data_IF_376982438223
#
_entry.id   IF_376982438223
#
_cell.length_a   1.000
_cell.length_b   1.000
_cell.length_c   1.000
_cell.angle_alpha   90.00
_cell.angle_beta   90.00
_cell.angle_gamma   90.00
#
_symmetry.space_group_name_H-M   'P 1'
#
loop_
_entity.id
_entity.type
_entity.pdbx_description
1 polymer ?
#
# COMPACT_ATOMS: atom_id res chain seq x y z
N UNK A 1 2.75 -18.03 14.55
CA UNK A 1 1.73 -17.26 14.90
C UNK A 1 0.84 -16.26 13.55
N UNK A 2 -0.46 -16.30 13.43
CA UNK A 2 -0.96 -15.42 12.77
C UNK A 2 -0.50 -13.99 13.26
N UNK A 3 -0.25 -13.25 12.13
CA UNK A 3 -0.12 -11.87 11.95
C UNK A 3 0.72 -11.48 10.51
N UNK A 4 1.53 -10.13 11.08
CA UNK A 4 2.12 -9.70 9.35
C UNK A 4 3.30 -9.67 9.68
N UNK A 5 3.99 -10.24 8.72
CA UNK A 5 5.78 -10.81 8.56
C UNK A 5 6.09 -10.32 7.59
N UNK A 6 7.55 -9.57 7.86
CA UNK A 6 8.70 -10.13 6.38
C UNK A 6 8.86 -11.10 6.19
N UNK A 7 8.99 -11.92 5.12
CA UNK A 7 9.49 -13.07 4.95
C UNK A 7 10.99 -12.69 4.63
N UNK A 8 12.12 -12.83 5.64
CA UNK A 8 13.71 -12.63 4.73
C UNK A 8 14.50 -14.33 5.02
N UNK A 9 15.01 -13.91 3.92
CA UNK A 9 16.34 -15.24 3.50
C UNK A 9 17.18 -15.34 4.20
N UNK A 10 17.41 -16.43 5.03
CA UNK A 10 18.41 -17.21 5.46
C UNK A 10 19.62 -16.80 4.60
N UNK A 11 19.52 -17.20 3.15
CA UNK A 11 20.91 -16.79 2.47
C UNK A 11 21.46 -14.88 2.57
N UNK A 12 20.88 -14.34 2.44
CA UNK A 12 20.70 -12.67 3.46
C UNK A 12 19.99 -12.09 3.49
N UNK A 13 19.73 -12.14 4.94
CA UNK A 13 18.89 -11.93 5.70
C UNK A 13 18.09 -10.34 5.77
N UNK A 14 19.30 -9.14 4.52
CA UNK A 14 18.91 -8.00 4.64
C UNK A 14 17.22 -8.44 3.12
N UNK A 15 17.32 -9.18 3.15
CA UNK A 15 16.62 -9.11 1.52
C UNK A 15 15.12 -10.39 2.19
N UNK A 16 14.24 -9.88 1.10
CA UNK A 16 13.18 -10.76 1.90
C UNK A 16 12.16 -11.21 0.76
N UNK A 17 11.01 -11.51 0.32
CA UNK A 17 9.87 -11.74 -0.46
C UNK A 17 9.11 -10.82 -0.88
N UNK A 18 9.42 -10.23 -2.27
CA UNK A 18 8.74 -8.95 -2.45
C UNK A 18 8.02 -9.08 -3.82
N UNK A 19 6.67 -8.70 -4.08
CA UNK A 19 5.77 -8.87 -4.87
C UNK A 19 6.52 -7.38 -5.80
N UNK A 20 7.46 -8.31 -7.43
CA UNK A 20 7.91 -7.71 -8.34
C UNK A 20 7.48 -6.60 -8.60
N UNK A 21 7.47 -5.76 -8.94
CA UNK A 21 7.08 -4.09 -9.73
C UNK A 21 5.79 -3.43 -8.86
N UNK A 22 5.34 -3.51 -7.85
CA UNK A 22 4.01 -3.39 -7.59
C UNK A 22 2.97 -4.33 -7.89
N UNK A 23 2.87 -5.37 -8.97
CA UNK A 23 1.96 -5.81 -9.75
C UNK A 23 0.32 -6.43 -8.70
N UNK A 24 -0.66 -6.05 -9.10
CA UNK A 24 -1.63 -6.45 -8.26
C UNK A 24 -2.43 -7.36 -9.22
N UNK A 25 -2.32 -7.70 -10.58
CA UNK A 25 -2.59 -8.49 -11.42
C UNK A 25 -2.57 -10.25 -10.69
N UNK A 26 -3.57 -10.73 -10.99
CA UNK A 26 -3.52 -12.68 -11.09
C UNK A 26 -2.12 -13.08 -11.96
N UNK A 27 -1.57 -13.80 -11.30
CA UNK A 27 0.11 -14.14 -11.98
C UNK A 27 1.07 -13.45 -11.50
N UNK A 28 0.91 -12.42 -10.44
CA UNK A 28 2.37 -11.33 -9.75
C UNK A 28 3.23 -12.36 -9.85
N UNK A 29 4.34 -11.66 -9.74
CA UNK A 29 5.41 -12.69 -9.84
C UNK A 29 6.17 -12.43 -8.42
N UNK A 30 7.24 -13.41 -7.84
CA UNK A 30 7.59 -12.81 -6.76
C UNK A 30 9.26 -12.73 -6.92
N UNK A 31 10.06 -11.77 -6.24
CA UNK A 31 11.19 -11.99 -6.59
C UNK A 31 12.07 -11.63 -5.08
N UNK A 32 12.76 -11.70 -4.91
CA UNK A 32 14.48 -11.70 -4.07
C UNK A 32 14.46 -9.93 -4.01
N UNK A 33 14.21 -9.25 -2.53
CA UNK A 33 14.99 -7.90 -2.53
C UNK A 33 15.45 -6.96 -1.20
N UNK A 34 15.89 -6.19 -1.81
CA UNK A 34 16.62 -5.44 -0.38
C UNK A 34 15.36 -5.27 0.61
N UNK A 35 15.67 -5.53 1.82
CA UNK A 35 14.17 -4.96 2.75
C UNK A 35 13.67 -3.43 2.69
N UNK A 36 12.97 -3.03 2.55
CA UNK A 36 12.37 -1.84 2.67
C UNK A 36 11.31 -1.86 3.21
N UNK A 37 10.66 -3.05 4.05
CA UNK A 37 9.48 -3.15 4.91
C UNK A 37 8.15 -2.57 4.40
N UNK A 38 8.13 -1.93 2.96
CA UNK A 38 6.72 -1.49 2.42
C UNK A 38 5.96 -2.81 1.76
N UNK A 39 4.62 -2.35 1.58
CA UNK A 39 3.57 -3.05 1.57
C UNK A 39 3.53 -4.31 0.46
N UNK A 40 4.37 -4.22 -0.41
CA UNK A 40 4.86 -5.25 -1.21
C UNK A 40 5.80 -6.31 -1.10
N UNK A 41 6.47 -6.22 0.80
CA UNK A 41 6.85 -7.25 1.42
C UNK A 41 6.89 -7.38 2.09
N UNK A 42 5.38 -7.14 3.10
CA UNK A 42 4.72 -7.29 4.17
C UNK A 42 3.66 -8.68 3.57
N UNK A 43 3.08 -9.40 4.43
CA UNK A 43 2.84 -10.69 3.94
C UNK A 43 1.74 -10.78 5.94
N UNK A 44 0.64 -11.06 5.46
CA UNK A 44 -0.53 -11.40 6.73
C UNK A 44 -0.51 -12.57 6.56
N UNK A 45 -0.43 -13.51 7.42
CA UNK A 45 -0.04 -14.82 7.72
C UNK A 45 -1.51 -15.40 8.99
N UNK A 46 -2.59 -15.71 8.41
CA UNK A 46 -3.39 -16.86 9.21
C UNK A 46 -3.59 -17.61 8.55
N UNK A 47 -3.88 -18.27 10.41
CA UNK A 47 -4.24 -19.86 10.29
C UNK A 47 -5.72 -20.26 9.91
N UNK A 48 -6.09 -21.11 9.04
CA UNK A 48 -7.03 -21.83 8.49
C UNK A 48 -7.68 -22.67 9.80
N UNK A 49 -9.08 -23.38 9.22
CA UNK A 49 -9.53 -24.31 10.35
C UNK A 49 -8.87 -25.68 10.26
N UNK A 50 -8.06 -26.01 8.82
CA UNK A 50 -7.65 -26.83 8.83
C UNK A 50 -6.31 -27.09 9.46
N UNK A 51 -5.80 -26.41 9.94
CA UNK A 51 -4.41 -26.31 10.62
C UNK A 51 -3.02 -25.31 9.99
N UNK A 52 -4.07 -25.22 8.42
CA UNK A 52 -2.71 -24.72 7.21
C UNK A 52 -2.48 -23.37 7.79
N UNK A 53 -1.87 -22.93 6.91
CA UNK A 53 -1.45 -21.40 6.71
C UNK A 53 -2.00 -20.77 5.26
N UNK A 54 -2.65 -19.58 5.43
CA UNK A 54 -2.75 -18.61 3.92
C UNK A 54 -1.56 -17.51 4.22
N UNK A 55 -1.04 -17.14 3.09
CA UNK A 55 0.09 -16.05 2.86
C UNK A 55 -0.40 -14.87 2.05
N UNK A 56 -0.95 -13.53 2.75
CA UNK A 56 -1.66 -12.89 1.94
C UNK A 56 -0.84 -11.29 1.82
N UNK A 57 -0.42 -10.86 0.37
CA UNK A 57 0.51 -9.99 0.11
C UNK A 57 -0.11 -8.38 0.76
N UNK A 58 -0.09 -7.62 1.19
CA UNK A 58 -0.79 -6.47 1.83
C UNK A 58 -0.49 -5.83 0.51
N UNK A 59 0.03 -5.74 -0.16
CA UNK A 59 -0.34 -4.58 -1.54
C UNK A 59 -1.23 -4.97 -2.49
N UNK A 60 -1.32 -5.97 -2.78
CA UNK A 60 -1.86 -6.86 -3.90
C UNK A 60 -3.59 -7.21 -3.01
N UNK A 61 -3.76 -7.72 -1.71
CA UNK A 61 -4.40 -8.51 -1.29
C UNK A 61 -4.76 -9.76 -1.48
N UNK A 62 -3.85 -10.46 -2.66
CA UNK A 62 -3.63 -11.61 -3.10
C UNK A 62 -3.04 -12.23 -2.21
N UNK A 63 -2.91 -13.93 -2.54
CA UNK A 63 -2.45 -14.94 -1.39
C UNK A 63 -1.65 -16.04 -2.35
N UNK A 64 -0.51 -15.72 -1.66
CA UNK A 64 0.78 -16.69 -2.14
C UNK A 64 0.52 -18.03 -2.60
N UNK A 65 0.83 -18.21 -4.01
CA UNK A 65 -0.01 -19.36 -5.00
C UNK A 65 1.11 -20.20 -5.64
N UNK A 66 1.05 -21.33 -5.52
CA UNK A 66 1.89 -22.40 -6.61
C UNK A 66 1.17 -22.44 -7.58
N UNK A 67 1.95 -22.33 -8.78
CA UNK A 67 1.28 -21.77 -9.83
C UNK A 67 0.96 -23.19 -10.72
N UNK A 68 -0.57 -23.10 -10.92
CA UNK A 68 -1.72 -24.41 -11.88
C UNK A 68 -1.90 -25.42 -11.02
N UNK A 69 -1.03 -25.50 -9.25
CA UNK A 69 -0.82 -26.66 -8.58
C UNK A 69 0.04 -27.99 -9.17
N UNK A 70 1.20 -27.19 -10.12
CA UNK A 70 1.96 -28.38 -10.48
C UNK A 70 3.14 -28.69 -10.25
N UNK A 71 2.95 -30.29 -9.32
CA UNK A 71 4.37 -30.11 -8.94
C UNK A 71 6.14 -30.42 -9.25
N UNK A 72 6.29 -29.47 -10.33
CA UNK A 72 7.50 -29.76 -11.02
C UNK A 72 8.54 -28.65 -10.41
N UNK A 73 9.62 -29.25 -10.08
CA UNK A 73 10.39 -28.33 -9.31
C UNK A 73 11.20 -26.88 -9.98
N UNK A 74 11.28 -25.95 -9.68
CA UNK A 74 11.12 -24.62 -10.57
C UNK A 74 10.24 -24.18 -11.10
N UNK A 75 9.19 -24.43 -10.48
CA UNK A 75 7.85 -23.66 -10.76
C UNK A 75 8.00 -22.41 -10.32
N UNK A 76 7.79 -21.27 -11.12
CA UNK A 76 7.50 -20.20 -10.14
C UNK A 76 6.84 -19.81 -9.47
N UNK A 77 6.32 -19.21 -8.10
CA UNK A 77 5.11 -18.93 -7.26
C UNK A 77 4.75 -17.47 -7.82
N UNK A 78 3.44 -17.61 -7.75
CA UNK A 78 2.67 -16.15 -8.09
C UNK A 78 1.62 -15.81 -6.97
N UNK A 79 1.04 -14.64 -6.97
CA UNK A 79 0.11 -14.11 -6.53
C UNK A 79 -1.65 -14.38 -7.21
N UNK A 80 -2.27 -15.32 -6.34
CA UNK A 80 -3.30 -14.89 -6.94
C UNK A 80 -4.63 -14.62 -6.07
N UNK A 81 -5.58 -14.51 -6.71
CA UNK A 81 -6.99 -14.18 -5.61
C UNK A 81 -7.51 -15.12 -4.74
N UNK A 82 -7.54 -15.01 -3.86
CA UNK A 82 -7.41 -15.78 -2.60
C UNK A 82 -8.80 -16.46 -2.60
N UNK A 83 -8.82 -17.41 -2.57
CA UNK A 83 -9.68 -19.04 -2.82
C UNK A 83 -9.54 -19.94 -1.76
N UNK A 84 -10.56 -20.15 -0.74
CA UNK A 84 -9.86 -20.58 0.43
C UNK A 84 -10.52 -22.10 0.13
N UNK A 85 -10.78 -22.08 -1.03
CA UNK A 85 -10.92 -23.88 -1.28
C UNK A 85 -9.84 -24.44 -1.34
N UNK A 86 -8.88 -24.12 -2.30
CA UNK A 86 -7.66 -24.07 -3.52
C UNK A 86 -6.39 -24.13 -2.39
N UNK A 87 -6.07 -25.79 -2.51
CA UNK A 87 -4.80 -26.30 -1.68
C UNK A 87 -3.29 -25.61 -2.59
N UNK A 88 -3.49 -25.16 -3.29
CA UNK A 88 -2.04 -24.15 -4.13
C UNK A 88 -2.46 -22.77 -3.60
N UNK A 89 -2.96 -22.31 -2.52
CA UNK A 89 -2.79 -21.49 -1.95
C UNK A 89 -2.63 -21.74 -0.20
N UNK A 90 -2.72 -23.21 0.29
CA UNK A 90 -2.35 -23.43 1.87
C UNK A 90 -0.66 -24.09 1.83
N UNK A 91 -0.52 -23.27 2.60
CA UNK A 91 0.83 -23.85 2.96
C UNK A 91 0.92 -24.17 4.56
N UNK A 92 1.89 -24.99 4.54
CA UNK A 92 2.34 -25.89 6.32
C UNK A 92 3.87 -24.92 6.52
N UNK A 93 3.74 -24.42 7.65
CA UNK A 93 5.22 -23.80 8.14
C UNK A 93 5.57 -24.45 9.46
N UNK A 94 6.63 -25.23 8.68
CA UNK A 94 7.50 -25.52 9.66
C UNK A 94 8.87 -25.17 10.33
N UNK A 95 9.19 -25.02 11.76
CA UNK A 95 10.55 -24.45 11.93
C UNK A 95 11.57 -25.54 12.07
N UNK A 96 12.86 -24.65 11.42
CA UNK A 96 14.26 -25.66 11.00
C UNK A 96 15.07 -24.66 12.48
N UNK A 97 16.21 -25.51 12.37
CA UNK A 97 17.21 -24.86 12.90
C UNK A 97 17.65 -23.50 12.90
N UNK A 98 17.95 -22.38 14.23
CA UNK A 98 18.53 -21.52 14.20
C UNK A 98 17.50 -20.38 13.84
N UNK A 99 16.07 -20.75 14.33
CA UNK A 99 14.77 -19.85 14.36
C UNK A 99 13.90 -19.47 12.72
N UNK A 100 14.79 -20.19 12.02
CA UNK A 100 13.76 -20.13 10.71
C UNK A 100 12.61 -21.08 10.41
N UNK A 101 12.38 -20.67 8.93
CA UNK A 101 11.31 -21.80 8.84
C UNK A 101 11.40 -22.16 7.12
N UNK A 102 10.61 -23.55 7.19
CA UNK A 102 10.31 -23.99 5.69
C UNK A 102 8.69 -24.16 5.33
N UNK A 103 8.66 -23.26 4.08
CA UNK A 103 7.04 -23.12 3.93
C UNK A 103 6.66 -24.24 3.08
N UNK A 104 6.08 -24.93 3.17
CA UNK A 104 5.56 -26.29 1.96
C UNK A 104 4.30 -25.69 1.87
N UNK A 105 4.14 -26.02 0.29
CA UNK A 105 2.69 -26.13 -0.27
C UNK A 105 1.66 -27.27 -0.39
N UNK A 106 0.56 -27.15 0.47
CA UNK A 106 -0.34 -28.03 0.69
C UNK A 106 -0.55 -29.43 -0.41
N UNK A 107 -0.88 -28.47 -1.93
CA UNK A 107 -1.29 -28.91 -3.16
C UNK A 107 -0.12 -29.47 -4.14
N UNK A 108 0.79 -29.04 -3.72
CA UNK A 108 2.39 -29.41 -4.72
C UNK A 108 2.81 -30.53 -4.14
N UNK A 109 3.53 -30.24 -2.72
CA UNK A 109 4.21 -30.53 -1.75
C UNK A 109 5.27 -29.76 -1.95
N UNK A 110 5.84 -29.05 -3.01
CA UNK A 110 7.14 -28.05 -2.67
C UNK A 110 7.24 -26.92 -2.12
N UNK A 111 8.52 -26.94 -1.64
CA UNK A 111 8.46 -25.53 -0.64
C UNK A 111 9.29 -24.13 -1.16
N UNK A 112 8.72 -23.55 -0.91
CA UNK A 112 9.08 -21.88 -1.21
C UNK A 112 10.54 -22.27 -1.09
N UNK A 113 11.28 -21.59 -2.56
CA UNK A 113 12.79 -21.68 -3.02
C UNK A 113 13.29 -20.23 -3.12
N UNK A 114 14.26 -19.84 -2.48
CA UNK A 114 14.93 -19.01 -3.54
C UNK A 114 15.54 -19.41 -4.58
N UNK A 115 15.56 -19.18 -6.02
CA UNK A 115 16.27 -19.61 -6.92
C UNK A 115 17.36 -19.86 -7.25
N UNK A 116 18.35 -21.06 -7.56
CA UNK A 116 19.72 -21.16 -7.26
C UNK A 116 20.67 -20.73 -6.03
N UNK A 117 19.77 -20.70 -5.22
CA UNK A 117 20.17 -19.77 -3.48
C UNK A 117 21.16 -18.61 -4.05
N UNK A 118 20.88 -17.91 -4.70
CA UNK A 118 21.36 -16.32 -5.23
C UNK A 118 20.54 -15.28 -4.61
N UNK A 119 21.53 -14.63 -3.81
CA UNK A 119 20.85 -13.60 -2.71
C UNK A 119 21.06 -12.11 -3.30
N UNK A 120 20.94 -12.33 -4.72
CA UNK A 120 20.66 -10.97 -5.57
C UNK A 120 19.09 -10.20 -5.94
N UNK A 121 19.13 -8.92 -5.64
CA UNK A 121 17.96 -8.14 -5.67
C UNK A 121 17.71 -8.73 -7.57
N UNK A 122 16.06 -9.40 -7.67
CA UNK A 122 15.52 -9.74 -8.71
C UNK A 122 15.19 -11.23 -8.85
N UNK A 123 16.10 -11.84 -8.00
CA UNK A 123 16.03 -13.39 -8.27
C UNK A 123 14.85 -13.84 -7.60
N UNK A 124 14.65 -14.78 -8.55
CA UNK A 124 12.93 -15.52 -8.99
C UNK A 124 12.89 -16.16 -7.22
N UNK A 125 11.53 -15.90 -7.04
CA UNK A 125 11.27 -17.40 -5.50
C UNK A 125 10.29 -18.38 -6.29
N UNK A 126 10.61 -19.75 -6.24
CA UNK A 126 9.76 -20.95 -7.06
C UNK A 126 9.33 -22.06 -5.72
N UNK A 127 8.83 -22.70 -6.46
CA UNK A 127 8.70 -23.92 -5.67
C UNK A 127 9.70 -24.82 -6.09
N UNK A 128 9.86 -25.64 -4.92
CA UNK A 128 11.31 -26.69 -4.92
C UNK A 128 10.78 -28.06 -3.98
N UNK A 129 11.45 -29.12 -4.55
CA UNK A 129 12.09 -29.50 -3.49
C UNK A 129 12.11 -29.75 -2.40
N UNK A 130 12.06 -30.58 -1.27
CA UNK A 130 12.65 -30.05 0.26
C UNK A 130 14.17 -30.76 -0.24
N UNK A 131 15.16 -30.09 0.28
CA UNK A 131 16.75 -30.45 0.09
C UNK A 131 17.52 -30.10 1.76
N UNK A 132 16.60 -29.62 2.71
CA UNK A 132 17.21 -28.78 3.36
C UNK A 132 18.38 -27.27 3.32
N UNK A 133 18.77 -26.85 1.96
CA UNK A 133 19.60 -25.83 1.87
C UNK A 133 18.91 -24.75 2.38
N UNK A 134 19.61 -23.67 2.90
CA UNK A 134 19.50 -22.61 3.40
C UNK A 134 18.73 -21.69 2.19
N UNK A 135 18.59 -21.93 0.93
CA UNK A 135 17.84 -21.43 0.36
C UNK A 135 15.92 -21.40 0.32
N UNK A 136 15.84 -22.47 0.94
CA UNK A 136 14.89 -22.98 1.60
C UNK A 136 14.20 -22.33 2.84
N UNK A 137 14.92 -22.14 3.53
CA UNK A 137 14.60 -21.41 4.84
C UNK A 137 14.73 -19.61 4.72
N UNK A 138 13.22 -19.18 5.67
CA UNK A 138 12.93 -17.80 6.06
C UNK A 138 12.69 -17.78 6.97
N UNK A 139 13.33 -16.25 7.49
CA UNK A 139 12.57 -15.71 8.79
C UNK A 139 11.54 -14.93 8.93
N UNK A 140 10.60 -15.33 9.56
CA UNK A 140 9.35 -14.54 9.73
C UNK A 140 9.50 -13.26 11.23
N UNK A 141 9.59 -12.32 10.27
CA UNK A 141 10.16 -11.36 11.19
C UNK A 141 8.89 -10.17 11.21
N UNK A 142 8.24 -10.43 12.46
CA UNK A 142 7.22 -9.89 12.65
C UNK A 142 7.23 -8.16 12.46
N UNK A 143 6.43 -7.54 12.23
CA UNK A 143 5.90 -6.15 11.42
C UNK A 143 4.80 -5.61 11.66
N UNK A 144 4.28 -4.45 11.76
CA UNK A 144 3.05 -3.97 11.72
C UNK A 144 2.30 -3.43 10.47
N UNK A 145 1.29 -3.87 9.94
CA UNK A 145 0.23 -4.31 9.08
C UNK A 145 0.22 -2.88 9.12
N UNK A 146 -0.10 -2.81 7.30
CA UNK A 146 -0.06 -1.62 7.19
C UNK A 146 -1.25 -0.63 7.72
N UNK A 147 -2.16 -1.51 7.88
CA UNK A 147 -3.70 -0.66 8.75
C UNK A 147 -3.55 -0.01 10.23
N UNK A 148 -2.66 -1.04 10.80
CA UNK A 148 -2.14 -0.64 12.33
C UNK A 148 -1.75 0.44 12.17
N UNK A 149 -0.51 1.04 11.38
CA UNK A 149 0.21 2.24 11.45
C UNK A 149 -1.02 2.75 10.83
N UNK A 150 -1.62 3.02 10.21
CA UNK A 150 -2.71 3.66 9.72
C UNK A 150 -3.43 4.31 10.97
N UNK A 151 -3.90 3.69 11.30
CA UNK A 151 -5.07 3.61 12.49
C UNK A 151 -3.71 4.05 13.84
N UNK A 152 -2.75 4.24 14.12
CA UNK A 152 -1.75 4.38 14.72
C UNK A 152 -1.62 5.61 14.37
N UNK A 153 -1.37 6.20 13.19
CA UNK A 153 -0.80 7.61 13.20
C UNK A 153 -2.02 8.52 12.90
N UNK A 154 -3.19 8.12 12.44
CA UNK A 154 -4.56 9.09 12.61
C UNK A 154 -5.20 9.35 13.42
N UNK A 155 -4.84 8.25 14.90
CA UNK A 155 -4.81 8.39 16.20
C UNK A 155 -3.79 9.46 16.64
N UNK A 156 -3.13 9.08 16.42
CA UNK A 156 -1.61 10.20 17.17
C UNK A 156 -1.47 11.69 16.38
N UNK A 157 -2.32 12.08 14.73
CA UNK A 157 -1.88 13.42 14.52
C UNK A 157 -3.14 13.91 14.24
N UNK A 158 -4.40 13.34 15.04
CA UNK A 158 -5.69 13.65 14.93
C UNK A 158 -5.61 15.51 14.80
N UNK A 159 -4.92 15.99 16.22
CA UNK A 159 -5.05 17.24 16.69
C UNK A 159 -4.10 18.67 15.13
N UNK A 160 -3.12 17.83 14.22
CA UNK A 160 -2.39 18.56 13.41
C UNK A 160 -3.15 19.71 12.77
N UNK A 161 -4.31 19.03 12.49
CA UNK A 161 -5.34 19.84 11.14
C UNK A 161 -6.53 20.26 11.97
N UNK A 162 -7.19 20.44 13.13
CA UNK A 162 -8.76 20.62 13.97
C UNK A 162 -9.87 20.15 12.21
N UNK A 163 -10.77 20.04 12.97
CA UNK A 163 -11.95 20.03 12.13
C UNK A 163 -12.40 21.66 11.83
N UNK A 164 -12.65 21.74 10.38
CA UNK A 164 -12.88 22.82 9.81
C UNK A 164 -12.87 23.21 8.10
N UNK A 165 -12.60 24.91 7.87
CA UNK A 165 -12.83 25.33 6.29
C UNK A 165 -11.28 25.47 6.07
N UNK A 166 -10.47 24.87 5.39
CA UNK A 166 -9.32 25.51 4.77
C UNK A 166 -9.16 25.30 3.27
N UNK A 167 -8.24 26.68 2.52
CA UNK A 167 -7.30 26.15 1.65
C UNK A 167 -5.85 25.33 1.79
N UNK A 168 -6.26 24.33 0.78
CA UNK A 168 -5.07 23.24 0.58
C UNK A 168 -3.93 24.12 -0.26
N UNK A 169 -3.17 24.11 0.08
CA UNK A 169 -1.89 24.77 -0.57
C UNK A 169 -0.53 24.30 -0.35
N UNK A 170 -0.68 24.17 -1.95
CA UNK A 170 0.81 23.15 -2.18
C UNK A 170 2.31 23.97 -1.98
N UNK A 171 3.13 23.15 -1.27
CA UNK A 171 4.48 23.83 -1.15
C UNK A 171 5.38 24.32 -1.75
N UNK A 172 5.32 23.67 -2.45
CA UNK A 172 6.36 24.39 -3.85
C UNK A 172 5.13 25.30 -5.00
N UNK A 173 3.98 25.69 -4.93
CA UNK A 173 3.05 26.08 -5.69
C UNK A 173 2.30 27.34 -4.84
N UNK A 174 3.16 28.32 -4.28
CA UNK A 174 2.59 28.80 -2.85
C UNK A 174 1.01 30.01 -3.29
N UNK A 175 1.33 30.27 -4.87
CA UNK A 175 0.53 31.04 -5.28
C UNK A 175 -1.27 30.33 -5.87
N UNK A 176 -1.06 29.01 -5.41
CA UNK A 176 -2.08 27.92 -6.06
C UNK A 176 -2.95 27.19 -4.96
N UNK A 177 -3.78 26.37 -5.35
CA UNK A 177 -4.81 25.84 -4.55
C UNK A 177 -5.17 24.94 -4.79
N UNK A 178 -5.55 23.76 -3.91
CA UNK A 178 -5.96 22.13 -4.73
C UNK A 178 -7.62 22.85 -4.65
N UNK A 179 -8.13 22.34 -6.01
CA UNK A 179 -9.37 23.54 -6.38
C UNK A 179 -9.94 21.62 -7.16
N UNK A 180 -11.15 21.57 -7.20
CA UNK A 180 -11.89 20.80 -8.03
C UNK A 180 -12.17 21.34 -9.40
N UNK A 181 -11.84 20.74 -10.84
CA UNK A 181 -11.99 21.23 -11.18
C UNK A 181 -13.24 21.94 -12.31
N UNK A 182 -13.02 23.29 -12.32
CA UNK A 182 -13.99 24.16 -12.99
C UNK A 182 -14.98 24.24 -12.45
N UNK A 183 -14.74 24.17 -10.71
CA UNK A 183 -15.62 24.00 -9.46
C UNK A 183 -17.16 23.60 -10.18
N UNK A 184 -16.57 22.34 -11.01
CA UNK A 184 -17.74 21.01 -10.89
C UNK A 184 -18.10 20.59 -9.67
N UNK A 185 -19.76 20.22 -9.94
CA UNK A 185 -20.34 19.84 -8.96
C UNK A 185 -20.32 18.02 -9.33
N UNK A 186 -20.05 17.92 -10.52
CA UNK A 186 -20.44 16.09 -10.81
C UNK A 186 -19.73 15.12 -10.11
N UNK A 187 -19.94 14.15 -9.80
CA UNK A 187 -19.23 13.02 -9.54
C UNK A 187 -18.38 12.64 -10.23
N UNK A 188 -17.00 12.27 -9.81
CA UNK A 188 -15.91 12.64 -10.90
C UNK A 188 -15.17 13.20 -11.27
N UNK A 189 -15.49 14.63 -10.89
CA UNK A 189 -14.38 15.75 -11.21
C UNK A 189 -13.32 15.40 -10.84
N UNK A 190 -12.35 16.11 -11.60
CA UNK A 190 -10.97 16.07 -11.28
C UNK A 190 -10.21 16.90 -10.16
N UNK A 191 -9.37 16.38 -9.51
CA UNK A 191 -8.64 17.58 -8.58
C UNK A 191 -7.48 17.80 -8.71
N UNK A 192 -7.00 19.50 -9.38
CA UNK A 192 -6.27 20.05 -9.34
C UNK A 192 -5.53 20.78 -8.53
N UNK A 193 -4.47 21.78 -8.84
CA UNK A 193 -4.12 23.01 -8.64
C UNK A 193 -4.31 24.10 -9.52
N UNK A 194 -4.48 25.39 -8.87
CA UNK A 194 -5.41 26.60 -9.70
C UNK A 194 -4.82 27.79 -8.77
N UNK A 195 -4.42 28.57 -9.18
CA UNK A 195 -4.19 29.84 -8.79
C UNK A 195 -5.33 30.32 -7.91
N UNK A 196 -4.66 31.03 -6.92
CA UNK A 196 -5.78 30.84 -5.67
C UNK A 196 -6.68 32.55 -5.67
N UNK A 197 -8.06 32.05 -6.23
CA UNK A 197 -8.99 32.94 -6.47
C UNK A 197 -9.92 32.95 -4.95
N UNK A 198 -10.22 32.54 -4.17
CA UNK A 198 -11.17 32.64 -2.69
C UNK A 198 -12.32 31.95 -3.37
N UNK A 199 -12.20 31.27 -4.49
CA UNK A 199 -13.97 30.62 -4.52
C UNK A 199 -14.07 29.16 -3.69
N UNK A 200 -14.92 28.93 -3.52
CA UNK A 200 -16.02 27.78 -2.73
C UNK A 200 -14.90 26.58 -3.33
N UNK A 201 -14.88 26.32 -4.30
CA UNK A 201 -14.45 25.26 -5.22
C UNK A 201 -12.63 25.12 -4.53
N UNK A 202 -11.93 26.11 -4.05
CA UNK A 202 -10.62 25.93 -3.24
C UNK A 202 -11.09 25.66 -1.99
N UNK A 203 -11.99 25.47 -1.42
CA UNK A 203 -12.13 25.21 -0.12
C UNK A 203 -12.52 24.21 0.53
N UNK A 204 -12.37 23.42 1.31
CA UNK A 204 -12.16 21.85 1.87
C UNK A 204 -12.39 21.67 3.09
N UNK A 205 -13.46 21.51 3.51
CA UNK A 205 -14.04 21.20 4.81
C UNK A 205 -13.48 19.81 5.46
N UNK A 206 -12.27 19.59 6.40
CA UNK A 206 -11.66 19.00 6.99
C UNK A 206 -12.94 18.45 8.26
N UNK A 207 -12.77 17.36 8.00
CA UNK A 207 -13.93 16.40 9.71
C UNK A 207 -12.96 14.72 9.53
N UNK A 208 -12.91 14.99 10.98
CA UNK A 208 -12.30 13.70 11.23
C UNK A 208 -13.30 12.25 11.71
N UNK A 209 -13.17 11.49 11.70
CA UNK A 209 -14.12 10.35 12.34
C UNK A 209 -13.50 9.84 13.56
N UNK A 210 -13.75 8.82 14.37
CA UNK A 210 -13.76 8.58 15.64
C UNK A 210 -12.35 7.72 15.77
N UNK A 211 -12.02 7.38 14.70
CA UNK A 211 -10.42 6.89 14.69
C UNK A 211 -9.67 7.78 14.32
N UNK A 212 -9.80 8.84 13.91
CA UNK A 212 -8.57 10.09 13.73
C UNK A 212 -8.42 10.18 12.10
N UNK A 213 -9.23 9.39 11.27
CA UNK A 213 -8.88 9.65 9.71
C UNK A 213 -9.85 11.20 9.13
N UNK A 214 -9.20 11.70 9.27
CA UNK A 214 -9.77 12.75 7.94
C UNK A 214 -10.41 12.38 6.44
N UNK A 215 -11.44 13.38 6.48
CA UNK A 215 -12.41 12.85 5.04
C UNK A 215 -12.48 14.60 4.94
N UNK A 216 -12.18 14.59 3.52
CA UNK A 216 -11.97 16.60 2.90
C UNK A 216 -13.33 16.63 1.67
N UNK A 217 -13.88 17.51 2.79
CA UNK A 217 -15.11 17.90 1.86
C UNK A 217 -15.18 18.97 0.96
N UNK A 218 -15.25 19.16 -0.39
CA UNK A 218 -15.30 20.45 -1.37
C UNK A 218 -16.46 20.80 -0.51
N UNK A 219 -16.06 22.41 -0.49
CA UNK A 219 -17.03 23.52 0.09
C UNK A 219 -18.44 23.57 -1.30
N UNK A 220 -17.81 23.78 -2.42
CA UNK A 220 -18.61 24.31 -3.89
C UNK A 220 -19.95 22.77 -4.19
N UNK A 221 -19.30 21.57 -3.52
CA UNK A 221 -20.09 20.51 -4.24
C UNK A 221 -20.79 19.70 -3.37
N UNK A 222 -19.95 19.60 -2.22
CA UNK A 222 -20.06 18.72 -1.09
C UNK A 222 -20.01 17.66 -1.39
N UNK A 223 -18.99 17.27 -2.06
CA UNK A 223 -18.25 16.01 -2.31
C UNK A 223 -17.11 15.95 -1.93
N UNK A 224 -16.77 14.37 -1.26
CA UNK A 224 -15.64 14.69 -0.90
C UNK A 224 -14.02 13.60 -1.95
N UNK A 225 -13.11 14.24 -1.11
CA UNK A 225 -11.78 14.02 -1.82
C UNK A 225 -11.72 12.39 -1.96
N UNK A 226 -11.40 12.03 -3.55
CA UNK A 226 -11.22 10.70 -3.35
C UNK A 226 -10.37 9.66 -4.52
N UNK A 227 -9.68 8.63 -3.81
CA UNK A 227 -8.54 7.95 -5.05
C UNK A 227 -9.95 7.11 -5.64
N UNK A 228 -9.72 7.40 -7.14
CA UNK A 228 -10.46 6.83 -8.29
C UNK A 228 -10.37 4.86 -8.12
N UNK A 229 -11.58 4.72 -7.89
CA UNK A 229 -11.66 3.39 -8.11
C UNK A 229 -10.57 2.38 -6.98
N UNK A 230 -10.34 3.38 -6.08
CA UNK A 230 -9.19 3.19 -4.64
C UNK A 230 -7.67 2.33 -5.10
N UNK A 231 -7.52 2.72 -6.47
CA UNK A 231 -6.62 2.40 -6.90
C UNK A 231 -5.20 3.00 -6.08
N UNK A 232 -4.32 1.69 -5.74
CA UNK A 232 -3.43 1.74 -5.14
C UNK A 232 -1.92 2.20 -6.28
N UNK A 233 -1.65 1.71 -7.46
CA UNK A 233 -0.66 1.87 -8.20
C UNK A 233 -0.85 3.43 -9.02
N UNK A 234 0.14 4.07 -8.78
CA UNK A 234 1.05 5.37 -8.82
C UNK A 234 1.23 5.56 -10.06
N UNK A 235 1.01 6.88 -10.67
CA UNK A 235 0.35 7.65 -10.25
C UNK A 235 -1.25 7.28 -10.33
N UNK A 236 -2.14 7.51 -9.34
CA UNK A 236 -3.29 7.43 -9.62
C UNK A 236 -4.15 8.32 -9.15
N UNK A 237 -5.13 8.36 -10.10
CA UNK A 237 -6.06 9.75 -10.40
C UNK A 237 -6.93 9.91 -8.89
N UNK A 238 -7.03 11.23 -8.84
CA UNK A 238 -7.61 11.72 -7.42
C UNK A 238 -8.82 12.62 -8.42
N UNK A 239 -9.90 12.48 -7.58
CA UNK A 239 -11.19 13.41 -7.70
C UNK A 239 -12.27 13.56 -6.78
N UNK A 240 -13.59 14.04 -6.90
CA UNK A 240 -14.37 14.02 -6.11
C UNK A 240 -15.23 12.97 -6.08
N UNK A 241 -15.92 12.49 -4.76
CA UNK A 241 -16.67 11.46 -4.54
C UNK A 241 -17.87 11.78 -3.86
N UNK A 242 -19.68 11.37 -3.95
CA UNK A 242 -20.26 11.06 -2.92
C UNK A 242 -19.78 10.36 -1.99
N UNK A 243 -19.83 10.95 -0.40
CA UNK A 243 -19.28 10.08 0.69
C UNK A 243 -20.08 8.67 0.88
N UNK A 244 -19.07 7.70 0.75
CA UNK A 244 -19.21 6.57 0.51
C UNK A 244 -18.60 5.74 2.40
N UNK A 245 -17.87 6.16 2.81
CA UNK A 245 -16.75 6.57 4.10
C UNK A 245 -15.42 5.00 3.57
N UNK A 246 -15.63 4.58 2.59
CA UNK A 246 -14.24 4.05 2.16
C UNK A 246 -13.55 5.17 2.31
N UNK A 247 -12.19 3.26 2.45
CA UNK A 247 -10.43 4.31 2.35
C UNK A 247 -10.40 4.77 1.29
N UNK A 248 -10.69 4.75 0.26
CA UNK A 248 -10.32 5.79 -0.97
C UNK A 248 -10.63 7.16 -0.41
N UNK A 249 -11.65 7.64 0.46
CA UNK A 249 -11.97 8.68 0.18
C UNK A 249 -11.18 8.99 2.17
N UNK A 250 -10.74 7.90 2.59
CA UNK A 250 -9.80 9.04 4.39
C UNK A 250 -8.64 8.95 4.46
N UNK A 251 -8.03 10.00 4.70
CA UNK A 251 -6.38 10.34 4.82
C UNK A 251 -6.00 10.15 5.65
N UNK A 252 -4.75 10.57 6.28
CA UNK A 252 -4.28 10.76 7.63
C UNK A 252 -3.50 11.55 7.40
N UNK A 253 -3.25 12.72 7.89
CA UNK A 253 -2.69 14.14 8.15
C UNK A 253 -1.59 13.94 8.84
N UNK A 254 0.39 13.86 8.45
CA UNK A 254 1.08 13.91 8.65
C UNK A 254 1.97 15.07 8.89
N UNK A 255 2.86 15.25 9.86
CA UNK A 255 3.77 16.74 9.66
C UNK A 255 5.45 16.11 9.10
N UNK A 256 5.85 16.91 8.30
CA UNK A 256 6.88 16.82 7.95
C UNK A 256 7.70 18.37 7.51
N UNK A 257 8.49 18.76 8.26
CA UNK A 257 8.98 19.92 8.13
C UNK A 257 8.59 21.57 8.38
N UNK A 258 7.46 21.04 9.21
CA UNK A 258 6.40 21.96 9.41
C UNK A 258 5.62 22.10 8.34
N UNK A 259 5.41 21.17 7.76
CA UNK A 259 3.99 21.19 6.63
C UNK A 259 3.56 20.02 6.91
N UNK A 260 2.41 19.53 5.82
CA UNK A 260 1.73 18.97 6.22
C UNK A 260 1.22 17.76 5.30
N UNK A 261 1.67 16.08 5.47
CA UNK A 261 1.52 15.17 4.02
C UNK A 261 0.15 14.83 4.47
N UNK A 262 -0.74 14.61 3.21
CA UNK A 262 -1.85 13.65 3.33
C UNK A 262 -1.69 12.67 2.49
N UNK A 263 -1.37 11.21 3.97
CA UNK A 263 -0.87 9.89 3.60
C UNK A 263 -2.63 9.34 2.86
N UNK A 264 -2.91 8.42 2.11
CA UNK A 264 -4.20 7.74 1.66
C UNK A 264 -4.50 6.76 2.64
N UNK A 265 -5.64 6.18 3.28
CA UNK A 265 -5.65 5.20 4.06
C UNK A 265 -5.67 3.74 3.57
N UNK A 266 -5.33 3.83 1.78
CA UNK A 266 -5.25 2.63 1.31
C UNK A 266 -3.91 2.14 1.16
N UNK A 267 -2.84 3.01 1.77
CA UNK A 267 -2.00 2.60 1.65
C UNK A 267 -0.90 3.43 2.61
N UNK A 268 0.33 3.09 4.23
CA UNK A 268 0.88 4.24 4.86
C UNK A 268 2.06 4.54 3.60
N UNK A 269 2.22 3.83 2.18
CA UNK A 269 2.96 4.28 1.10
C UNK A 269 2.50 5.22 0.15
N UNK A 270 1.37 5.45 0.20
CA UNK A 270 0.91 6.34 -0.69
C UNK A 270 0.26 8.23 -0.28
N UNK A 271 0.16 8.96 -1.23
CA UNK A 271 0.57 10.27 -0.38
C UNK A 271 -0.18 11.04 -1.78
N UNK A 272 -0.90 12.17 -1.16
CA UNK A 272 -1.35 13.44 -1.96
C UNK A 272 -0.08 13.62 -2.56
N UNK A 273 0.17 14.16 -3.70
CA UNK A 273 0.97 15.01 -4.98
C UNK A 273 0.92 15.75 -6.06
N UNK A 274 1.51 16.49 -6.19
CA UNK A 274 1.24 17.51 -7.06
C UNK A 274 2.11 16.83 -8.39
N UNK A 275 1.85 16.61 -9.30
CA UNK A 275 2.32 16.05 -10.44
C UNK A 275 3.48 16.92 -10.90
N UNK A 276 4.49 16.86 -10.67
CA UNK A 276 5.97 16.98 -10.73
C UNK A 276 6.51 18.49 -10.05
N UNK A 277 5.50 18.85 -9.54
CA UNK A 277 5.66 19.65 -8.19
C UNK A 277 5.88 21.09 -9.40
N UNK A 278 4.35 21.05 -10.22
CA UNK A 278 4.46 22.32 -11.01
C UNK A 278 3.77 23.29 -10.20
N UNK A 279 4.35 24.69 -10.68
CA UNK A 279 3.88 25.92 -10.20
C UNK A 279 3.03 26.42 -11.02
N UNK A 280 1.71 25.89 -11.74
CA UNK A 280 0.67 26.49 -12.94
C UNK A 280 -0.39 25.58 -12.88
N UNK A 281 -1.47 26.25 -13.69
CA UNK A 281 -2.79 26.21 -13.69
C UNK A 281 -2.83 24.79 -14.01
N UNK A 282 -3.91 23.70 -13.66
CA UNK A 282 -4.51 22.75 -13.88
C UNK A 282 -3.69 21.66 -13.88
N UNK A 283 -2.68 21.93 -12.40
CA UNK A 283 -1.32 20.75 -12.35
C UNK A 283 -2.44 19.85 -11.70
N UNK A 284 -2.08 18.23 -12.05
CA UNK A 284 -3.01 17.26 -11.27
C UNK A 284 -2.71 17.04 -10.56
N UNK A 285 -3.35 17.32 -9.22
CA UNK A 285 -3.33 16.45 -8.22
C UNK A 285 -3.68 14.96 -8.38
N UNK A 286 -2.71 13.94 -7.29
CA UNK A 286 -3.02 12.88 -7.76
C UNK A 286 -2.26 11.96 -6.34
N UNK A 287 -2.54 10.82 -6.64
CA UNK A 287 -2.19 9.97 -5.21
C UNK A 287 -0.85 9.46 -6.22
N UNK A 288 0.83 9.54 -5.26
CA UNK A 288 1.75 9.00 -5.63
C UNK A 288 2.91 8.17 -4.22
N UNK A 289 3.54 7.45 -5.07
CA UNK A 289 4.61 7.00 -3.80
C UNK A 289 4.98 8.09 -2.93
N UNK A 290 5.11 8.00 -1.80
CA UNK A 290 5.56 8.79 -0.77
C UNK A 290 7.24 9.09 -1.17
N UNK A 291 7.81 9.83 -1.72
CA UNK A 291 9.18 10.07 -1.48
C UNK A 291 9.91 10.82 -0.84
N UNK A 292 9.27 12.21 -0.41
CA UNK A 292 9.71 13.04 0.79
C UNK A 292 9.76 14.07 -0.23
N UNK A 293 9.52 14.55 -1.48
CA UNK A 293 9.34 15.22 -1.92
C UNK A 293 8.84 16.66 -1.37
N UNK A 294 8.80 18.20 -1.71
CA UNK A 294 8.36 19.09 -1.72
C UNK A 294 6.94 19.18 -2.42
N UNK A 295 6.81 18.07 -3.18
CA UNK A 295 5.29 18.28 -4.78
C UNK A 295 4.12 17.50 -3.29
N UNK A 296 4.75 16.81 -2.25
CA UNK A 296 4.09 15.87 -1.46
C UNK A 296 3.54 16.86 -0.23
N UNK A 297 4.32 18.01 -0.06
CA UNK A 297 3.75 18.54 0.77
C UNK A 297 2.88 20.12 0.90
N UNK A 298 1.49 20.19 1.98
CA UNK A 298 0.95 21.29 1.97
C UNK A 298 0.80 22.27 2.96
N UNK A 299 -0.22 23.39 3.24
CA UNK A 299 -0.63 24.32 4.06
C UNK A 299 -1.89 24.23 4.11
N UNK A 300 -2.90 24.02 5.18
CA UNK A 300 -4.23 24.36 5.72
C UNK A 300 -3.87 25.45 5.62
N UNK A 301 -4.94 26.61 5.44
CA UNK A 301 -4.99 28.11 5.39
C UNK A 301 -6.56 27.96 6.01
N UNK A 302 -6.82 28.99 6.73
CA UNK A 302 -8.15 29.44 7.11
C UNK A 302 -8.76 30.87 6.24
#
# INVERSE_FOLDING_TARGET
TPGYYELASVVDPRKGIDLKDFAMNNGARLQLWGSSKTDNQIWKISRESDGFYRLVNTWSNKSLDSTDGTPIPGTELQLWDTDTSNMNQKWAIFSVTGGAYMLRNVGTGLVVNLRWGQARNGMGIDGYLANGTTSQQWRLNPVQGPQEILDQWAKENRSLVPDGEYQIRPVVAPNYRVEVQWASRDAGARVWSFQSNGSAAQKWRVSHDDKGYVTLTNVASGKVLDVFAAWKNWPARVNQQPSNSSAAQKWVIQERGGHKVLVSALSPMLVLDLEGGRSQNETTVHLYQDNGSSAQRFDFLK
#
